data_IF_182561347341
#
_entry.id   IF_182561347341
#
_cell.length_a   1.000
_cell.length_b   1.000
_cell.length_c   1.000
_cell.angle_alpha   90.00
_cell.angle_beta   90.00
_cell.angle_gamma   90.00
#
_symmetry.space_group_name_H-M   'P 1'
#
loop_
_entity.id
_entity.type
_entity.pdbx_description
1 polymer ?
#
# COMPACT_ATOMS: atom_id res chain seq x y z
N UNK A 1 -12.33 3.85 53.60
CA UNK A 1 -12.21 3.98 52.00
C UNK A 1 -10.32 3.81 52.02
N UNK A 2 -10.53 2.56 51.76
CA UNK A 2 -9.15 2.23 51.87
C UNK A 2 -7.92 2.85 50.71
N UNK A 3 -7.23 3.85 50.58
CA UNK A 3 -6.53 4.05 49.63
C UNK A 3 -5.45 3.22 49.35
N UNK A 4 -6.17 2.42 47.85
CA UNK A 4 -5.51 1.79 47.10
C UNK A 4 -4.03 2.54 47.02
N UNK A 5 -3.03 2.01 47.41
CA UNK A 5 -1.71 2.33 47.15
C UNK A 5 -1.31 1.81 45.55
N UNK A 6 -1.48 2.78 44.41
CA UNK A 6 -1.68 2.28 43.14
C UNK A 6 -0.08 2.08 42.73
N UNK A 7 0.18 0.35 42.69
CA UNK A 7 1.75 0.11 42.27
C UNK A 7 1.97 0.74 41.08
N UNK A 8 3.10 1.50 41.19
CA UNK A 8 3.55 2.26 39.71
C UNK A 8 3.87 1.15 38.44
N UNK A 9 4.81 0.48 39.31
CA UNK A 9 5.34 -0.36 38.49
C UNK A 9 4.48 -1.64 37.75
N UNK A 10 2.97 -1.76 38.16
CA UNK A 10 1.60 -2.78 37.65
C UNK A 10 1.67 -2.13 36.55
N UNK A 11 1.38 -0.63 37.16
CA UNK A 11 0.10 0.64 36.16
C UNK A 11 1.43 0.59 34.74
N UNK A 12 3.05 0.56 34.84
CA UNK A 12 4.14 1.13 34.04
C UNK A 12 3.63 -0.03 33.14
N UNK A 13 3.16 -1.77 33.96
CA UNK A 13 3.79 -3.03 33.21
C UNK A 13 2.45 -2.77 32.41
N UNK A 14 1.79 -2.48 32.93
CA UNK A 14 0.12 -2.31 32.16
C UNK A 14 -0.38 -1.54 31.10
N UNK A 15 0.59 -0.35 31.21
CA UNK A 15 0.55 0.82 30.11
C UNK A 15 1.66 0.23 28.94
N UNK A 16 2.77 -0.26 29.31
CA UNK A 16 3.46 -0.70 28.15
C UNK A 16 2.90 -1.98 27.65
N UNK A 17 2.26 -3.08 28.01
CA UNK A 17 1.77 -4.10 27.33
C UNK A 17 0.59 -3.44 26.88
N UNK A 18 -0.16 -2.26 27.24
CA UNK A 18 -1.63 -2.22 26.15
C UNK A 18 -1.04 -1.38 25.25
N UNK A 19 -0.12 -0.67 24.37
CA UNK A 19 0.62 -0.24 23.56
C UNK A 19 1.50 -1.27 22.39
N UNK A 20 1.35 -1.73 21.74
CA UNK A 20 2.14 -2.54 20.63
C UNK A 20 2.61 -1.35 19.55
N UNK A 21 3.82 -1.24 19.72
CA UNK A 21 4.60 -0.17 19.07
C UNK A 21 4.65 -0.59 17.28
N UNK A 22 4.41 -1.97 17.25
CA UNK A 22 4.57 -2.35 15.82
C UNK A 22 2.67 -2.83 15.23
N UNK A 23 2.15 -2.43 15.68
CA UNK A 23 0.52 -2.35 15.39
C UNK A 23 -0.14 -1.38 15.61
N UNK A 24 -0.49 -0.87 14.17
CA UNK A 24 -1.13 0.69 13.33
C UNK A 24 -2.49 1.06 14.53
N UNK A 25 -3.11 1.89 15.30
CA UNK A 25 -4.15 1.85 15.33
C UNK A 25 -5.23 2.00 14.79
N UNK A 26 -6.61 1.18 14.91
CA UNK A 26 -7.87 0.94 14.40
C UNK A 26 -8.36 2.45 14.05
N UNK A 27 -9.03 3.21 13.31
CA UNK A 27 -9.60 3.80 13.02
C UNK A 27 -11.19 3.87 14.26
N UNK A 28 -10.85 5.29 15.16
CA UNK A 28 -11.48 5.53 16.00
C UNK A 28 -11.03 4.77 17.08
N UNK A 29 -9.83 4.14 17.81
CA UNK A 29 -9.37 3.62 18.62
C UNK A 29 -9.61 4.99 19.46
N UNK A 30 -10.00 4.51 21.24
CA UNK A 30 -9.65 5.41 21.73
C UNK A 30 -8.63 6.45 22.57
N UNK A 31 -7.52 5.34 22.13
CA UNK A 31 -5.87 5.48 22.39
C UNK A 31 -5.58 6.36 21.13
N UNK A 32 -6.50 6.86 19.83
CA UNK A 32 -5.28 7.64 19.19
C UNK A 32 -5.64 9.11 19.98
N UNK A 33 -4.59 9.96 20.02
CA UNK A 33 -4.59 11.20 19.72
C UNK A 33 -4.27 12.17 18.74
N UNK A 34 -5.24 12.89 18.77
CA UNK A 34 -4.60 14.34 17.36
C UNK A 34 -3.51 14.79 18.03
N UNK A 35 -2.36 14.72 17.20
CA UNK A 35 -1.15 15.37 17.13
C UNK A 35 -1.04 16.99 16.25
N UNK A 36 -1.96 16.97 15.75
CA UNK A 36 -2.11 18.39 14.07
C UNK A 36 -1.78 19.42 15.18
N UNK A 37 -2.03 19.47 15.96
CA UNK A 37 -1.27 21.31 16.58
C UNK A 37 -0.30 21.25 16.91
N UNK A 38 0.47 19.84 17.00
CA UNK A 38 1.93 19.93 17.36
C UNK A 38 3.40 19.49 16.52
N UNK A 39 2.56 18.89 15.21
CA UNK A 39 3.05 17.87 14.34
C UNK A 39 2.94 19.21 13.35
N UNK A 40 2.26 20.38 13.40
CA UNK A 40 2.17 21.05 12.28
C UNK A 40 1.03 20.65 10.86
N UNK A 41 1.21 21.60 10.03
CA UNK A 41 0.47 21.76 8.91
C UNK A 41 0.67 20.27 8.23
N UNK A 42 -0.69 19.48 8.64
CA UNK A 42 -0.42 18.10 7.71
C UNK A 42 -1.84 17.05 8.16
N UNK A 43 -2.85 16.99 7.53
CA UNK A 43 -3.54 15.80 8.06
C UNK A 43 -4.29 15.12 6.38
N UNK A 44 -3.76 13.81 6.65
CA UNK A 44 -4.06 13.03 5.90
C UNK A 44 -5.82 12.91 5.02
N UNK A 45 -6.60 13.33 5.98
CA UNK A 45 -8.15 13.34 5.82
C UNK A 45 -8.37 14.68 4.53
N UNK A 46 -7.45 15.60 4.26
CA UNK A 46 -7.65 16.84 4.12
C UNK A 46 -6.39 16.90 2.58
N UNK A 47 -5.86 16.66 3.02
CA UNK A 47 -4.49 16.49 1.65
C UNK A 47 -4.50 15.25 1.10
N UNK A 48 -4.82 13.96 1.29
CA UNK A 48 -5.13 12.69 0.49
C UNK A 48 -6.76 12.52 -0.02
N UNK A 49 -7.28 12.66 0.98
CA UNK A 49 -8.86 12.48 1.04
C UNK A 49 -9.48 13.42 0.53
N UNK A 50 -9.33 14.51 0.70
CA UNK A 50 -10.25 16.02 0.18
C UNK A 50 -9.55 16.30 -1.85
N UNK A 51 -8.42 15.38 -2.08
CA UNK A 51 -8.09 15.30 -3.02
C UNK A 51 -8.50 14.21 -4.14
N UNK A 52 -8.81 13.41 -3.20
CA UNK A 52 -9.50 12.07 -3.93
C UNK A 52 -11.28 12.63 -4.32
N UNK A 53 -11.84 12.75 -3.09
CA UNK A 53 -13.08 13.28 -3.29
C UNK A 53 -13.48 14.27 -4.09
N UNK A 54 -12.55 15.02 -4.42
CA UNK A 54 -12.98 16.47 -5.02
C UNK A 54 -12.61 16.22 -6.94
N UNK A 55 -11.90 15.42 -7.37
CA UNK A 55 -11.03 15.04 -8.19
C UNK A 55 -12.07 14.17 -9.37
N UNK A 56 -12.79 15.18 -10.47
CA UNK A 56 -13.19 14.25 -11.61
C UNK A 56 -11.99 13.12 -12.04
N UNK A 57 -10.92 13.10 -11.83
CA UNK A 57 -10.15 12.36 -12.52
C UNK A 57 -9.51 11.62 -11.54
N UNK A 58 -9.03 10.00 -11.85
CA UNK A 58 -8.09 8.68 -10.78
C UNK A 58 -6.53 10.17 -10.41
N UNK A 59 -6.94 9.71 -9.17
CA UNK A 59 -5.49 10.55 -8.25
C UNK A 59 -4.57 9.01 -8.04
N UNK A 60 -3.68 8.94 -8.16
CA UNK A 60 -2.13 8.67 -7.72
C UNK A 60 -1.41 9.96 -6.56
N UNK A 61 -1.26 9.32 -6.00
CA UNK A 61 -0.64 10.45 -4.46
C UNK A 61 0.44 9.39 -3.90
N UNK A 62 1.27 10.39 -3.24
CA UNK A 62 2.59 9.82 -3.06
C UNK A 62 2.54 10.40 -1.30
N UNK A 63 2.69 9.24 -0.46
CA UNK A 63 2.65 9.53 0.88
C UNK A 63 3.82 9.41 1.96
N UNK A 64 4.34 10.22 2.51
CA UNK A 64 6.31 10.33 2.67
C UNK A 64 5.99 10.09 4.60
N UNK A 65 6.85 9.94 4.90
CA UNK A 65 7.36 10.10 6.72
C UNK A 65 8.46 9.23 7.23
N UNK A 66 8.67 9.64 8.88
CA UNK A 66 9.76 8.58 8.75
C UNK A 66 8.91 7.52 9.46
N UNK A 67 10.11 6.47 9.38
CA UNK A 67 9.43 5.03 9.99
C UNK A 67 9.16 5.02 11.92
N UNK A 68 8.06 4.58 12.36
CA UNK A 68 7.31 5.23 13.20
C UNK A 68 6.95 5.96 13.43
N UNK A 69 6.47 7.02 12.09
CA UNK A 69 5.93 8.65 12.68
C UNK A 69 4.21 8.44 12.91
N UNK A 70 3.52 6.69 12.77
CA UNK A 70 2.54 6.64 12.85
C UNK A 70 1.64 6.35 11.17
N UNK A 71 2.17 6.98 10.57
CA UNK A 71 1.63 6.92 8.72
C UNK A 71 0.77 5.88 8.76
N UNK A 72 0.90 4.64 9.16
CA UNK A 72 -0.30 2.85 8.96
C UNK A 72 -1.40 3.88 10.15
N UNK A 73 -1.01 4.39 10.83
CA UNK A 73 -2.41 4.90 12.02
C UNK A 73 -2.95 5.91 10.97
N UNK A 74 -2.46 6.63 10.43
CA UNK A 74 -3.15 7.94 9.61
C UNK A 74 -4.13 7.60 8.64
N UNK A 75 -3.68 6.44 8.28
CA UNK A 75 -4.00 5.84 6.78
C UNK A 75 -5.43 5.02 7.09
N UNK A 76 -5.40 4.21 8.15
CA UNK A 76 -6.39 4.00 8.64
C UNK A 76 -7.42 4.71 9.07
N UNK A 77 -7.35 5.84 9.44
CA UNK A 77 -8.14 6.65 9.53
C UNK A 77 -8.85 7.49 8.06
N UNK A 78 -7.67 7.55 7.68
CA UNK A 78 -7.77 7.74 5.55
C UNK A 78 -8.69 7.07 5.56
N UNK A 79 -8.27 5.84 5.78
CA UNK A 79 -9.63 4.62 4.85
C UNK A 79 -11.02 4.76 5.56
N UNK A 80 -11.82 4.69 6.55
CA UNK A 80 -12.64 5.36 7.49
C UNK A 80 -13.17 6.27 6.75
N UNK A 81 -12.31 7.49 6.76
CA UNK A 81 -13.24 8.82 5.96
C UNK A 81 -13.65 8.23 4.93
N UNK A 82 -12.73 8.05 3.70
CA UNK A 82 -13.07 7.76 2.13
C UNK A 82 -14.29 6.40 1.95
N UNK A 83 -14.36 5.23 3.25
CA UNK A 83 -15.68 4.40 3.10
C UNK A 83 -17.28 5.32 3.59
N UNK A 84 -16.70 6.54 4.58
CA UNK A 84 -17.99 7.13 4.61
C UNK A 84 -18.22 8.05 4.11
N UNK A 85 -17.13 8.22 2.98
CA UNK A 85 -17.48 9.37 1.37
C UNK A 85 -17.71 8.43 0.29
N UNK A 86 -18.56 7.39 0.61
CA UNK A 86 -18.66 6.40 -0.55
C UNK A 86 -17.65 5.85 -1.41
N UNK A 87 -16.46 5.67 -1.20
CA UNK A 87 -15.72 5.15 -1.97
C UNK A 87 -15.00 4.04 -1.55
N UNK A 88 -15.21 2.86 -2.30
CA UNK A 88 -14.86 1.31 -1.48
C UNK A 88 -12.91 1.43 -1.21
N UNK A 89 -12.58 1.11 -0.25
CA UNK A 89 -11.28 1.21 -0.05
C UNK A 89 -10.58 -0.14 -0.01
N UNK A 90 -9.81 -0.85 -0.77
CA UNK A 90 -8.69 -1.71 -0.99
C UNK A 90 -7.57 -1.51 -0.24
N UNK A 91 -6.71 -2.15 1.15
CA UNK A 91 -5.82 -1.61 1.85
C UNK A 91 -4.98 -2.34 2.41
N UNK A 92 -4.01 -2.72 1.67
CA UNK A 92 -2.95 -3.70 2.02
C UNK A 92 -1.75 -2.74 2.29
N UNK A 93 -0.67 -3.84 3.59
CA UNK A 93 0.44 -3.30 3.58
C UNK A 93 1.46 -4.86 2.28
N UNK A 94 2.36 -3.91 1.57
CA UNK A 94 3.19 -4.21 0.76
C UNK A 94 4.31 -4.95 1.10
N UNK A 95 4.73 -5.53 2.43
CA UNK A 95 5.77 -6.11 2.76
C UNK A 95 4.88 -7.22 3.91
N UNK A 96 3.86 -7.50 3.89
CA UNK A 96 3.42 -8.33 4.81
C UNK A 96 3.73 -9.64 4.01
N UNK A 97 2.81 -9.61 2.78
CA UNK A 97 2.94 -10.93 2.14
C UNK A 97 3.14 -10.76 0.84
N UNK A 98 3.67 -9.85 -0.09
CA UNK A 98 3.65 -10.01 -1.28
C UNK A 98 5.16 -9.52 -1.52
N UNK A 99 5.54 -8.42 -1.01
CA UNK A 99 6.81 -7.73 -1.60
C UNK A 99 7.98 -8.23 -0.39
N UNK A 100 9.41 -8.59 -0.95
CA UNK A 100 10.46 -8.36 -0.33
C UNK A 100 11.16 -7.30 -0.29
N UNK A 101 11.21 -6.29 1.02
CA UNK A 101 11.81 -4.98 0.96
C UNK A 101 13.29 -4.77 0.87
N UNK A 102 13.97 -5.88 0.61
CA UNK A 102 15.40 -5.86 0.10
C UNK A 102 15.63 -5.98 -1.26
N UNK A 103 15.12 -6.17 -2.20
CA UNK A 103 14.63 -6.70 -3.62
C UNK A 103 13.26 -6.91 -4.36
N UNK A 104 12.92 -5.16 -4.31
CA UNK A 104 11.62 -5.21 -4.62
C UNK A 104 11.45 -4.54 -5.88
N UNK A 105 10.62 -4.73 -6.64
CA UNK A 105 10.67 -4.55 -8.33
C UNK A 105 9.09 -4.14 -8.42
N UNK A 106 8.83 -2.68 -9.23
CA UNK A 106 7.60 -2.33 -9.67
C UNK A 106 6.71 -3.46 -10.05
N UNK A 107 7.19 -4.77 -10.61
CA UNK A 107 6.14 -5.92 -11.11
C UNK A 107 6.03 -6.39 -9.73
N UNK A 108 6.73 -6.67 -8.89
CA UNK A 108 5.74 -7.01 -6.91
C UNK A 108 5.16 -6.31 -7.01
N UNK A 109 5.12 -4.83 -6.76
CA UNK A 109 3.91 -3.90 -6.65
C UNK A 109 2.49 -4.23 -7.22
N UNK A 110 3.09 -4.40 -8.57
CA UNK A 110 1.53 -4.52 -9.52
C UNK A 110 1.23 -6.25 -9.23
N UNK A 111 1.67 -7.31 -8.66
CA UNK A 111 1.37 -8.24 -8.95
C UNK A 111 0.43 -8.14 -6.83
N UNK A 112 1.25 -7.71 -6.11
CA UNK A 112 0.51 -7.23 -4.90
C UNK A 112 -1.26 -6.68 -4.90
N UNK A 113 -1.26 -5.66 -6.17
CA UNK A 113 -1.98 -4.84 -6.38
C UNK A 113 -3.34 -5.56 -6.78
N UNK A 114 -2.97 -6.71 -7.87
CA UNK A 114 -3.36 -7.13 -8.51
C UNK A 114 -4.39 -8.61 -7.56
N UNK A 115 -3.42 -9.08 -6.22
CA UNK A 115 -4.15 -10.08 -5.38
C UNK A 115 -5.15 -9.17 -4.86
N UNK A 116 -4.57 -8.28 -4.17
CA UNK A 116 -5.63 -7.42 -2.99
C UNK A 116 -7.02 -6.91 -3.82
N UNK A 117 -6.86 -6.39 -4.97
CA UNK A 117 -7.71 -6.28 -5.47
C UNK A 117 -9.18 -7.48 -6.35
N UNK A 118 -8.14 -8.68 -6.67
CA UNK A 118 -9.08 -9.76 -6.74
C UNK A 118 -9.58 -10.19 -5.12
N UNK A 119 -8.89 -10.27 -4.08
CA UNK A 119 -9.65 -10.53 -3.33
C UNK A 119 -10.58 -10.16 -2.38
N UNK A 120 -10.18 -8.48 -2.31
CA UNK A 120 -11.52 -7.82 -2.26
C UNK A 120 -12.52 -7.60 -3.10
N UNK A 121 -12.39 -7.82 -4.28
CA UNK A 121 -13.43 -7.34 -5.08
C UNK A 121 -14.16 -8.90 -5.53
N UNK A 122 -13.85 -10.02 -5.24
CA UNK A 122 -14.22 -11.10 -5.34
C UNK A 122 -15.82 -11.55 -5.60
N UNK A 123 -16.53 -10.83 -3.96
CA UNK A 123 -17.83 -11.37 -4.28
C UNK A 123 -18.39 -10.16 -5.05
N UNK A 124 -18.52 -9.24 -5.65
CA UNK A 124 -18.57 -7.86 -6.39
C UNK A 124 -18.28 -8.00 -7.82
N UNK A 125 -17.14 -8.97 -8.13
CA UNK A 125 -16.65 -8.98 -9.35
C UNK A 125 -16.17 -10.73 -9.96
N UNK A 126 -16.04 -10.64 -11.36
CA UNK A 126 -15.68 -11.73 -11.78
C UNK A 126 -14.76 -11.85 -12.68
N UNK A 127 -12.88 -12.83 -12.11
CA UNK A 127 -11.89 -11.92 -12.32
C UNK A 127 -11.63 -12.51 -13.34
N UNK A 128 -12.65 -13.00 -14.54
CA UNK A 128 -11.97 -13.99 -15.77
C UNK A 128 -11.47 -12.78 -16.91
N UNK A 129 -11.05 -11.95 -16.99
CA UNK A 129 -10.05 -10.80 -17.63
C UNK A 129 -9.15 -11.30 -17.20
N UNK A 130 -9.06 -11.34 -15.64
CA UNK A 130 -7.38 -11.55 -15.51
C UNK A 130 -7.19 -13.11 -14.77
N UNK A 131 -7.80 -14.05 -14.89
CA UNK A 131 -8.10 -15.35 -14.91
C UNK A 131 -7.62 -15.90 -16.28
N UNK A 132 -8.16 -15.24 -17.04
CA UNK A 132 -8.42 -15.92 -18.61
C UNK A 132 -6.87 -15.14 -19.15
N UNK A 133 -6.13 -13.91 -18.67
CA UNK A 133 -4.65 -13.28 -19.29
C UNK A 133 -3.62 -14.41 -18.35
N UNK A 134 -3.98 -15.19 -16.77
CA UNK A 134 -3.17 -15.53 -16.10
C UNK A 134 -3.02 -17.33 -16.71
N UNK A 135 -4.38 -17.80 -17.83
CA UNK A 135 -4.49 -19.04 -18.19
C UNK A 135 -3.29 -19.64 -19.24
N UNK A 136 -3.45 -18.09 -20.12
CA UNK A 136 -2.33 -18.49 -21.08
C UNK A 136 -0.73 -18.24 -20.66
N UNK A 137 -0.83 -18.10 -19.53
CA UNK A 137 0.57 -18.20 -18.88
C UNK A 137 0.81 -18.85 -17.87
N UNK A 138 0.01 -20.20 -17.32
CA UNK A 138 -0.07 -20.35 -16.53
C UNK A 138 0.39 -22.10 -16.66
N UNK A 139 0.67 -22.67 -17.85
CA UNK A 139 1.65 -23.50 -18.11
C UNK A 139 3.10 -23.02 -17.24
N UNK A 140 3.16 -22.21 -17.63
CA UNK A 140 5.45 -21.88 -17.39
C UNK A 140 5.18 -21.35 -15.44
N UNK A 141 3.63 -20.53 -15.17
CA UNK A 141 3.43 -20.14 -13.58
C UNK A 141 3.64 -21.15 -12.52
N UNK A 142 2.87 -21.94 -12.87
CA UNK A 142 2.34 -23.28 -12.24
C UNK A 142 3.31 -23.98 -11.35
N UNK A 143 4.69 -23.95 -11.80
CA UNK A 143 5.54 -24.82 -11.32
C UNK A 143 6.09 -23.57 -10.15
N UNK A 144 6.23 -22.48 -10.51
CA UNK A 144 6.93 -21.21 -9.61
C UNK A 144 5.66 -21.01 -8.82
N UNK A 145 4.02 -21.62 -8.47
CA UNK A 145 3.51 -21.21 -7.93
C UNK A 145 3.34 -22.17 -6.80
N UNK A 146 4.37 -23.83 -7.26
CA UNK A 146 4.49 -24.78 -6.07
C UNK A 146 2.92 -25.16 -6.06
N UNK A 147 2.20 -25.17 -7.23
CA UNK A 147 0.65 -26.11 -7.04
C UNK A 147 -0.05 -26.55 -8.44
N UNK A 148 -0.60 -27.61 -8.08
CA UNK A 148 -1.10 -28.54 -8.74
C UNK A 148 -2.52 -28.15 -8.95
N UNK A 149 -3.01 -27.04 -10.07
CA UNK A 149 -4.12 -27.13 -10.16
C UNK A 149 -4.94 -27.00 -11.62
N UNK A 150 -5.73 -27.29 -11.83
CA UNK A 150 -6.55 -27.02 -13.15
C UNK A 150 -7.15 -25.70 -13.45
N UNK A 151 -6.56 -25.14 -14.02
CA UNK A 151 -6.72 -23.53 -13.79
C UNK A 151 -8.21 -23.16 -14.74
N UNK A 152 -8.34 -24.16 -15.71
CA UNK A 152 -9.67 -24.29 -16.68
C UNK A 152 -10.49 -24.57 -15.76
N UNK A 153 -10.54 -25.71 -14.63
CA UNK A 153 -11.80 -26.44 -13.56
C UNK A 153 -11.86 -25.46 -12.55
N UNK A 154 -10.93 -24.81 -11.68
CA UNK A 154 -10.34 -24.25 -10.83
C UNK A 154 -11.73 -23.13 -10.76
N UNK A 155 -12.64 -23.58 -8.96
CA UNK A 155 -13.26 -21.93 -9.14
C UNK A 155 -12.80 -20.98 -8.72
N UNK A 156 -13.49 -19.41 -8.68
CA UNK A 156 -12.65 -18.34 -8.34
C UNK A 156 -11.68 -18.08 -7.53
N UNK A 157 -12.29 -19.04 -6.03
CA UNK A 157 -11.54 -18.72 -4.48
C UNK A 157 -10.26 -19.98 -5.17
N UNK A 158 -9.87 -20.58 -5.72
CA UNK A 158 -9.03 -21.49 -6.36
C UNK A 158 -7.89 -20.92 -6.64
N UNK A 159 -8.53 -20.18 -8.11
CA UNK A 159 -7.60 -19.58 -9.09
C UNK A 159 -6.77 -18.17 -8.40
N UNK A 160 -7.67 -17.73 -7.06
CA UNK A 160 -7.22 -16.78 -6.46
C UNK A 160 -6.28 -16.96 -5.14
N UNK A 161 -6.47 -18.12 -4.53
CA UNK A 161 -5.20 -18.53 -3.97
C UNK A 161 -4.22 -19.20 -5.05
N UNK A 162 -4.03 -19.44 -5.70
CA UNK A 162 -3.17 -20.06 -6.71
C UNK A 162 -2.11 -18.61 -7.14
N UNK A 163 -2.76 -17.39 -7.39
CA UNK A 163 -2.30 -16.39 -7.29
C UNK A 163 -1.73 -15.69 -6.32
N UNK A 164 -2.24 -15.92 -4.74
CA UNK A 164 -1.76 -15.57 -3.85
C UNK A 164 -0.30 -15.89 -3.31
N UNK A 165 -0.34 -17.65 -3.57
CA UNK A 165 0.54 -18.29 -3.71
C UNK A 165 1.86 -18.11 -4.05
N UNK A 166 1.86 -17.80 -5.48
CA UNK A 166 2.76 -17.31 -6.55
C UNK A 166 3.03 -15.60 -6.02
N UNK A 167 2.85 -15.09 -5.29
CA UNK A 167 2.96 -13.71 -4.75
C UNK A 167 3.83 -14.09 -3.97
N UNK A 168 3.25 -14.60 -2.73
CA UNK A 168 3.98 -15.21 -1.54
C UNK A 168 5.20 -15.95 -2.01
N UNK A 169 5.22 -16.98 -3.10
CA UNK A 169 6.67 -17.26 -3.40
C UNK A 169 7.55 -16.06 -4.15
N UNK A 170 6.89 -15.58 -4.88
CA UNK A 170 7.88 -14.19 -4.95
C UNK A 170 8.47 -13.43 -4.15
N UNK A 171 7.49 -12.83 -3.01
CA UNK A 171 8.51 -12.81 -1.45
C UNK A 171 9.22 -13.47 -1.36
N UNK A 172 9.19 -14.41 -0.81
CA UNK A 172 9.36 -15.62 0.24
C UNK A 172 11.04 -16.59 -0.27
N UNK A 173 11.09 -16.34 -2.05
CA UNK A 173 12.15 -17.12 -2.44
C UNK A 173 13.06 -16.52 -3.89
N UNK A 174 13.75 -16.07 -3.46
CA UNK A 174 14.65 -15.13 -4.54
C UNK A 174 14.69 -16.45 -5.86
N UNK A 175 15.21 -17.17 -5.79
CA UNK A 175 15.19 -17.82 -7.09
C UNK A 175 13.65 -17.93 -7.55
N UNK A 176 12.84 -17.81 -7.05
CA UNK A 176 11.16 -18.18 -7.69
C UNK A 176 11.23 -16.73 -8.41
N UNK A 177 11.49 -15.64 -7.36
CA UNK A 177 10.99 -14.34 -7.74
C UNK A 177 11.64 -13.80 -9.23
N UNK A 178 12.63 -14.47 -9.11
CA UNK A 178 13.85 -13.71 -10.37
C UNK A 178 13.11 -14.81 -11.55
N UNK A 179 12.61 -15.59 -11.24
CA UNK A 179 12.07 -16.36 -12.55
C UNK A 179 10.13 -15.84 -12.85
N UNK A 180 9.62 -15.42 -11.98
CA UNK A 180 8.33 -15.29 -11.93
C UNK A 180 8.58 -13.53 -12.59
N UNK A 181 9.15 -12.84 -12.24
CA UNK A 181 9.56 -11.56 -12.85
C UNK A 181 10.49 -11.70 -14.60
N UNK A 182 11.03 -12.26 -14.61
CA UNK A 182 11.60 -13.14 -16.39
C UNK A 182 9.91 -13.23 -16.89
N UNK A 183 9.09 -14.11 -16.35
CA UNK A 183 7.74 -14.14 -17.23
C UNK A 183 6.77 -13.18 -17.38
N UNK A 184 6.64 -12.36 -16.27
CA UNK A 184 5.39 -11.56 -16.17
C UNK A 184 6.11 -10.09 -16.74
N UNK A 185 7.32 -9.54 -16.29
CA UNK A 185 7.84 -8.31 -16.80
C UNK A 185 7.50 -8.16 -18.41
N UNK A 186 7.58 -9.17 -19.64
CA UNK A 186 6.94 -8.63 -20.74
C UNK A 186 5.71 -8.45 -20.71
N UNK A 187 4.86 -8.83 -20.13
CA UNK A 187 3.83 -8.52 -20.20
C UNK A 187 2.42 -7.70 -18.86
N UNK A 188 4.04 -6.82 -18.01
CA UNK A 188 2.81 -5.79 -17.36
C UNK A 188 2.09 -4.84 -17.66
N UNK A 189 1.91 -4.44 -19.27
CA UNK A 189 1.28 -3.56 -19.73
C UNK A 189 -0.25 -4.27 -19.92
N UNK A 190 -0.16 -5.42 -20.30
CA UNK A 190 -1.41 -6.38 -20.70
C UNK A 190 -1.96 -6.97 -19.47
N UNK A 191 -1.34 -7.16 -18.17
CA UNK A 191 -1.65 -7.00 -16.91
C UNK A 191 -2.96 -6.09 -16.53
N UNK A 192 -2.12 -5.00 -16.61
CA UNK A 192 -2.51 -3.66 -16.06
C UNK A 192 -3.76 -3.35 -17.01
N UNK A 193 -3.65 -3.53 -18.40
CA UNK A 193 -5.19 -3.47 -19.40
C UNK A 193 -6.33 -4.27 -18.56
N UNK A 194 -5.96 -6.03 -18.61
CA UNK A 194 -7.00 -6.37 -18.16
C UNK A 194 -7.34 -6.81 -16.47
N UNK A 195 -6.60 -5.88 -15.57
CA UNK A 195 -6.96 -5.72 -14.28
C UNK A 195 -8.11 -4.62 -13.59
N UNK A 196 -7.65 -3.54 -15.20
CA UNK A 196 -8.35 -2.21 -15.20
C UNK A 196 -9.88 -3.09 -15.92
N UNK A 197 -10.31 -3.30 -16.99
CA UNK A 197 -11.16 -4.39 -17.29
C UNK A 197 -12.02 -5.13 -15.72
N UNK A 198 -11.35 -5.34 -15.04
CA UNK A 198 -11.65 -5.86 -13.76
C UNK A 198 -12.66 -4.99 -13.02
N UNK A 199 -11.00 -4.15 -12.70
CA UNK A 199 -12.00 -3.04 -11.92
C UNK A 199 -13.21 -1.99 -11.90
N UNK A 200 -12.99 -2.07 -13.45
CA UNK A 200 -14.23 -0.92 -14.33
C UNK A 200 -15.69 -1.70 -14.29
N UNK A 201 -15.53 -3.25 -14.38
CA UNK A 201 -16.43 -4.24 -13.47
C UNK A 201 -16.76 -3.97 -11.73
N UNK A 202 -16.08 -4.24 -11.48
CA UNK A 202 -16.15 -4.02 -10.05
C UNK A 202 -16.62 -2.76 -9.58
N UNK A 203 -16.18 -1.34 -10.32
CA UNK A 203 -17.02 -0.29 -9.99
C UNK A 203 -18.58 -0.20 -10.17
N UNK A 204 -19.05 -1.52 -11.09
CA UNK A 204 -20.78 -1.22 -11.34
C UNK A 204 -21.27 -1.92 -9.91
N UNK A 205 -20.89 -2.43 -9.35
CA UNK A 205 -21.42 -3.39 -8.30
C UNK A 205 -21.09 -3.02 -7.13
N UNK A 206 -20.34 -2.29 -6.45
CA UNK A 206 -19.68 -1.91 -5.65
C UNK A 206 -20.91 -1.25 -4.41
N UNK A 207 -20.63 -2.16 -3.42
CA UNK A 207 -21.63 -1.90 -2.08
C UNK A 207 -21.96 -0.68 -1.31
N UNK A 208 -23.42 -0.78 -0.49
CA UNK A 208 -23.13 0.36 0.85
C UNK A 208 -23.92 1.73 -0.35
N UNK A 209 -23.88 1.89 -1.67
CA UNK A 209 -23.70 3.49 -2.63
C UNK A 209 -22.49 3.88 -2.33
N UNK A 210 -21.07 2.94 -3.06
CA UNK A 210 -19.98 3.31 -3.13
C UNK A 210 -20.63 3.08 -4.86
N UNK A 211 -19.61 4.35 -5.50
CA UNK A 211 -19.36 4.51 -7.16
C UNK A 211 -18.29 4.62 -7.39
N UNK A 212 -17.14 5.27 -6.28
CA UNK A 212 -15.45 4.89 -6.85
C UNK A 212 -14.69 4.15 -6.04
N UNK A 213 -13.67 3.52 -6.45
CA UNK A 213 -12.81 2.50 -6.23
C UNK A 213 -11.08 3.69 -5.34
N UNK A 214 -10.75 3.02 -4.72
CA UNK A 214 -9.64 3.71 -3.79
C UNK A 214 -8.61 2.44 -3.38
N UNK A 215 -7.16 2.21 -3.95
CA UNK A 215 -6.00 1.24 -3.67
C UNK A 215 -5.16 2.35 -2.72
N UNK A 216 -5.07 1.83 -1.20
CA UNK A 216 -3.82 2.13 -0.31
C UNK A 216 -2.80 1.16 -0.58
N UNK A 217 -1.79 1.33 -0.57
CA UNK A 217 -0.36 0.47 -0.24
C UNK A 217 0.30 1.12 0.30
N UNK A 218 0.70 0.47 1.62
CA UNK A 218 1.39 0.95 2.65
C UNK A 218 2.49 0.31 2.56
N UNK A 219 3.59 0.66 3.34
CA UNK A 219 4.82 -0.03 3.96
C UNK A 219 5.96 -0.10 2.74
N UNK A 220 5.17 0.50 1.30
CA UNK A 220 6.36 0.70 0.07
C UNK A 220 7.94 1.34 0.95
N UNK A 221 7.58 2.35 1.82
CA UNK A 221 8.71 3.29 2.27
C UNK A 221 9.74 2.30 3.20
N UNK A 222 9.35 0.77 3.15
CA UNK A 222 10.21 0.05 3.87
C UNK A 222 11.50 -0.50 3.10
N UNK A 223 11.10 -0.49 1.83
CA UNK A 223 12.11 -0.93 0.96
C UNK A 223 12.96 -0.22 0.58
N UNK A 224 14.53 -1.16 0.55
CA UNK A 224 15.92 -0.91 0.79
C UNK A 224 16.37 -0.27 -0.37
N UNK A 225 16.85 0.90 -0.33
CA UNK A 225 17.17 1.80 -1.58
C UNK A 225 18.41 0.31 -2.33
N UNK A 226 18.61 0.15 -3.01
CA UNK A 226 19.68 -1.26 -4.07
C UNK A 226 20.00 -0.22 -4.85
N UNK A 227 21.48 0.19 -4.82
CA UNK A 227 22.12 0.86 -6.18
C UNK A 227 21.85 -0.49 -7.50
N UNK A 228 21.78 -0.05 -8.82
CA UNK A 228 21.64 -1.19 -9.90
C UNK A 228 22.36 -0.48 -10.73
N UNK A 229 22.99 -1.56 -11.65
CA UNK A 229 24.20 -1.22 -13.42
C UNK A 229 23.95 0.00 -13.44
N UNK A 230 22.89 0.95 -13.57
CA UNK A 230 23.29 1.85 -14.12
C UNK A 230 22.94 2.86 -13.17
N UNK A 231 23.69 2.64 -11.92
CA UNK A 231 24.15 3.28 -10.77
C UNK A 231 22.85 4.25 -10.09
N UNK A 232 21.68 3.98 -10.47
CA UNK A 232 20.32 4.20 -9.83
C UNK A 232 19.66 3.67 -9.27
N UNK A 233 18.75 4.03 -8.06
CA UNK A 233 18.18 3.05 -7.01
C UNK A 233 17.07 2.51 -8.09
N UNK A 234 16.81 0.91 -7.05
CA UNK A 234 15.29 0.31 -7.17
C UNK A 234 14.47 1.28 -7.07
N UNK A 235 14.45 2.85 -6.26
CA UNK A 235 13.49 3.63 -5.85
C UNK A 235 13.11 4.66 -7.45
N UNK A 236 14.44 4.88 -7.90
CA UNK A 236 13.93 5.01 -8.85
C UNK A 236 13.61 4.80 -9.89
N UNK A 237 13.61 3.32 -10.34
CA UNK A 237 13.13 2.24 -10.86
C UNK A 237 11.49 2.36 -10.79
N UNK A 238 11.35 1.75 -9.47
CA UNK A 238 9.87 1.93 -9.27
C UNK A 238 9.29 3.34 -9.14
N UNK A 239 9.50 4.27 -8.63
CA UNK A 239 8.73 5.52 -9.01
C UNK A 239 8.93 6.67 -9.89
N UNK A 240 10.30 6.43 -10.62
CA UNK A 240 10.08 7.88 -11.43
C UNK A 240 10.39 7.07 -12.85
N UNK A 241 10.64 6.13 -12.95
CA UNK A 241 10.81 5.21 -14.32
C UNK A 241 9.49 4.60 -14.79
N UNK A 242 9.12 3.96 -13.41
CA UNK A 242 7.50 3.14 -13.78
C UNK A 242 6.94 3.87 -13.32
N UNK A 243 6.16 5.53 -13.21
CA UNK A 243 5.48 5.98 -12.67
C UNK A 243 4.32 6.17 -13.34
N UNK A 244 4.34 5.96 -14.83
CA UNK A 244 3.20 5.92 -15.57
C UNK A 244 2.51 4.47 -15.76
N UNK A 245 3.32 3.12 -14.95
CA UNK A 245 2.52 2.04 -14.67
C UNK A 245 1.75 2.30 -13.37
N UNK A 246 2.20 2.60 -12.42
CA UNK A 246 2.13 3.15 -10.99
C UNK A 246 0.34 3.93 -11.23
N UNK A 247 0.19 4.81 -12.01
CA UNK A 247 -0.77 5.54 -12.25
C UNK A 247 -1.59 4.51 -13.46
N UNK A 248 -1.15 3.52 -13.35
CA UNK A 248 -2.22 3.63 -14.89
C UNK A 248 -3.70 2.52 -14.46
N UNK A 249 -3.91 2.04 -13.11
CA UNK A 249 -4.92 1.45 -12.70
C UNK A 249 -5.93 2.58 -12.62
N UNK A 250 -7.67 1.89 -13.03
CA UNK A 250 -8.77 3.02 -13.26
C UNK A 250 -9.46 2.95 -11.76
N UNK A 251 -8.37 3.01 -10.88
CA UNK A 251 -8.90 3.02 -9.95
C UNK A 251 -8.00 4.54 -8.35
N UNK A 252 -8.56 5.61 -7.82
CA UNK A 252 -7.41 6.48 -6.80
C UNK A 252 -6.33 5.53 -6.55
N UNK A 253 -5.19 5.97 -6.24
CA UNK A 253 -3.91 5.25 -5.62
C UNK A 253 -3.23 6.11 -4.45
N UNK A 254 -3.23 5.80 -3.57
CA UNK A 254 -2.33 5.94 -2.53
C UNK A 254 -0.85 5.31 -2.31
N UNK A 255 0.15 5.36 -2.65
CA UNK A 255 1.66 4.57 -2.27
C UNK A 255 2.53 5.35 -1.24
N UNK A 256 2.52 4.72 -0.39
CA UNK A 256 4.33 4.92 0.54
C UNK A 256 5.20 5.30 -0.36
N UNK A 257 6.20 6.25 0.24
CA UNK A 257 7.21 6.47 -0.68
C UNK A 257 8.37 6.49 0.72
N UNK A 258 9.38 6.14 0.18
CA UNK A 258 9.91 6.32 1.23
C UNK A 258 10.88 7.99 1.39
N UNK A 259 10.81 8.51 2.20
CA UNK A 259 11.01 10.00 2.71
C UNK A 259 12.38 10.51 2.14
N UNK A 260 13.30 9.92 1.52
CA UNK A 260 14.62 10.50 1.11
C UNK A 260 14.90 10.12 -0.23
N UNK A 261 13.87 9.62 -0.80
CA UNK A 261 13.01 10.48 -2.07
C UNK A 261 12.39 11.93 -2.52
N UNK A 262 11.75 11.67 -1.14
CA UNK A 262 11.30 13.24 -1.06
C UNK A 262 12.16 14.56 -1.19
N UNK A 263 13.44 14.27 0.00
CA UNK A 263 14.38 15.28 -0.07
C UNK A 263 15.42 14.97 -1.18
N UNK A 264 15.15 14.22 -1.40
CA UNK A 264 16.57 14.24 -2.77
C UNK A 264 16.38 14.43 -4.40
N UNK A 265 17.24 14.81 -4.98
CA UNK A 265 17.55 15.46 -6.27
C UNK A 265 16.21 14.73 -7.25
N UNK A 266 15.72 13.57 -6.86
CA UNK A 266 14.39 13.44 -7.41
C UNK A 266 12.80 13.94 -7.06
N UNK A 267 13.20 15.29 -6.08
CA UNK A 267 11.53 15.83 -5.54
C UNK A 267 11.07 16.47 -6.61
N UNK A 268 11.19 16.81 -7.63
CA UNK A 268 10.81 17.56 -8.97
C UNK A 268 10.03 16.33 -9.79
N UNK A 269 10.80 15.31 -10.11
CA UNK A 269 10.30 14.29 -10.58
C UNK A 269 8.88 13.74 -10.16
N UNK A 270 9.06 13.28 -8.90
CA UNK A 270 8.52 12.71 -8.02
C UNK A 270 6.84 14.02 -8.03
N UNK A 271 7.17 15.38 -7.68
CA UNK A 271 5.98 16.20 -8.15
C UNK A 271 5.41 16.50 -9.57
N UNK A 272 6.18 16.35 -10.44
CA UNK A 272 5.71 16.45 -11.67
C UNK A 272 5.20 15.05 -12.52
N UNK A 273 5.64 13.56 -11.83
CA UNK A 273 4.43 12.69 -11.86
C UNK A 273 3.62 12.51 -11.16
N UNK A 274 3.52 12.89 -9.84
CA UNK A 274 2.67 12.54 -8.32
C UNK A 274 1.57 13.46 -8.26
N UNK A 275 1.88 14.87 -8.48
CA UNK A 275 1.67 16.13 -7.63
C UNK A 275 2.40 16.33 -6.56
N UNK A 276 2.58 17.41 -5.66
CA UNK A 276 3.08 16.63 -4.39
C UNK A 276 2.95 15.97 -3.86
N UNK A 277 4.26 15.42 -2.96
CA UNK A 277 3.68 14.14 -2.22
C UNK A 277 4.17 15.15 -0.91
N UNK A 278 3.25 14.02 -0.49
CA UNK A 278 2.56 14.68 1.74
C UNK A 278 3.33 14.02 2.04
N UNK A 279 4.04 14.89 3.38
CA UNK A 279 4.72 14.39 3.96
C UNK A 279 3.96 14.23 5.56
N UNK A 280 4.16 13.16 6.62
CA UNK A 280 3.61 13.01 8.12
C UNK A 280 4.91 13.74 8.78
N UNK A 281 4.84 14.81 9.17
CA UNK A 281 5.75 15.56 10.09
C UNK A 281 6.03 14.61 11.31
N UNK A 282 7.49 14.87 11.56
CA UNK A 282 8.33 14.58 13.12
C UNK A 282 7.22 15.53 14.34
N UNK A 283 6.88 14.69 15.47
CA UNK A 283 6.27 15.46 16.54
C UNK A 283 7.52 16.43 16.99
N UNK A 284 7.79 17.74 17.05
CA UNK A 284 9.46 18.36 17.62
C UNK A 284 9.00 18.38 19.34
N UNK A 285 10.04 17.69 19.62
CA UNK A 285 10.35 17.64 20.88
C UNK A 285 11.60 18.65 21.94
N UNK A 286 12.04 19.31 20.79
CA UNK A 286 13.52 19.61 21.33
C UNK A 286 13.49 20.74 19.79
N UNK A 287 13.65 22.34 20.21
CA UNK A 287 14.36 23.43 19.41
C UNK A 287 15.12 22.71 18.76
N UNK A 288 15.76 23.74 17.71
CA UNK A 288 17.54 23.56 17.24
C UNK A 288 18.46 24.01 18.48
N UNK A 289 18.39 25.35 19.53
CA UNK A 289 18.65 25.48 20.01
C UNK A 289 18.84 24.47 21.53
N UNK A 290 18.72 23.37 21.92
CA UNK A 290 18.14 22.69 22.75
C UNK A 290 17.32 22.64 23.56
N UNK A 291 16.56 23.29 23.72
CA UNK A 291 15.74 23.92 24.12
C UNK A 291 14.13 22.99 23.95
N UNK A 292 13.34 22.98 25.00
CA UNK A 292 12.45 22.17 25.03
C UNK A 292 11.90 22.53 24.34
N UNK A 293 10.59 22.02 23.72
CA UNK A 293 9.50 22.12 22.06
C UNK A 293 8.24 22.23 23.50
N UNK A 294 7.50 23.46 24.41
CA UNK A 294 6.59 23.53 24.62
C UNK A 294 5.31 23.98 23.90
N UNK A 295 4.29 23.26 22.87
CA UNK A 295 3.60 23.57 22.08
C UNK A 295 2.20 24.70 22.42
#
# INVERSE_FOLDING_TARGET
>A
MTNQKIDIEELITNLYNSFDPFQPLPAGDPLYVDFKKVRGDGDVLVDLGRKIKRSNRITCQLYAGHRGAGKSTELLRLKQYLESEKIFVVYFAADEQDIDAEDAEYTDILLACTRHLLQDLKDIAEPNSVANWLKDRWQELKDLALTEIDFEKASIDVKISAFAKLTANLRAVPTLRQQIRQKINPHTVTLIKVLNEFIDDAKKNLPNGCTELAVIVYNLDRIVPVIQEDKRTNHDHIFIDRSEQLKALNCHIIYTVPISMVYSHRAADLREFYSAPQVLPMIMVQKPDGSKYEP
#
